data_IF_962592403642
#
_entry.id   IF_962592403642
#
_cell.length_a   1.000
_cell.length_b   1.000
_cell.length_c   1.000
_cell.angle_alpha   90.00
_cell.angle_beta   90.00
_cell.angle_gamma   90.00
#
_symmetry.space_group_name_H-M   'P 1'
#
loop_
_entity.id
_entity.type
_entity.pdbx_description
1 polymer ?
#
# COMPACT_ATOMS: atom_id res chain seq x y z
N UNK A 1 -8.58 10.73 17.63
CA UNK A 1 -9.17 10.23 17.08
C UNK A 1 -11.03 10.47 17.00
N UNK A 2 -11.14 11.28 17.99
CA UNK A 2 -12.27 11.62 18.56
C UNK A 2 -13.23 12.92 17.60
N UNK A 3 -11.97 13.73 17.12
CA UNK A 3 -12.07 14.83 16.77
C UNK A 3 -12.60 14.60 14.95
N UNK A 4 -12.12 13.32 14.60
CA UNK A 4 -12.83 12.48 13.14
C UNK A 4 -13.46 11.80 13.41
N UNK A 5 -14.01 11.06 14.37
CA UNK A 5 -14.98 10.62 14.31
C UNK A 5 -16.35 10.73 14.42
N UNK A 6 -16.30 12.24 14.75
CA UNK A 6 -17.61 12.99 14.95
C UNK A 6 -17.94 13.61 13.26
N UNK A 7 -17.43 13.27 12.49
CA UNK A 7 -17.51 13.65 10.49
C UNK A 7 -17.73 12.46 10.10
N UNK A 8 -17.44 11.69 10.54
CA UNK A 8 -17.48 10.63 9.59
C UNK A 8 -17.69 8.52 10.28
N UNK A 9 -19.32 8.59 10.65
CA UNK A 9 -19.37 7.61 11.58
C UNK A 9 -19.72 6.40 10.29
N UNK A 10 -19.17 5.00 11.11
CA UNK A 10 -19.20 4.06 10.20
C UNK A 10 -19.74 2.95 11.16
N UNK A 11 -20.74 2.79 11.76
CA UNK A 11 -21.08 2.21 13.11
C UNK A 11 -21.31 0.77 12.89
N UNK A 12 -20.85 -0.11 11.38
CA UNK A 12 -20.12 -1.49 11.25
C UNK A 12 -19.40 -1.58 10.41
N UNK A 13 -18.34 -1.35 11.18
CA UNK A 13 -16.99 -1.75 9.72
C UNK A 13 -16.42 -3.10 10.61
N UNK A 14 -16.35 -3.89 9.42
CA UNK A 14 -15.67 -5.06 10.04
C UNK A 14 -14.37 -5.57 9.31
N UNK A 15 -13.14 -6.15 9.91
CA UNK A 15 -11.68 -6.49 9.36
C UNK A 15 -12.65 -7.27 8.08
N UNK A 16 -11.73 -7.53 7.33
CA UNK A 16 -11.68 -7.82 5.92
C UNK A 16 -11.40 -10.02 6.53
N UNK A 17 -11.90 -10.92 5.68
CA UNK A 17 -12.14 -11.93 6.22
C UNK A 17 -10.60 -12.70 6.45
N UNK A 18 -9.50 -12.07 6.84
CA UNK A 18 -8.53 -12.60 7.40
C UNK A 18 -7.28 -12.35 8.58
N UNK A 19 -7.43 -12.86 9.26
CA UNK A 19 -6.15 -12.27 10.96
C UNK A 19 -5.30 -11.99 10.76
N UNK A 20 -4.37 -11.97 9.49
CA UNK A 20 -3.23 -11.96 9.06
C UNK A 20 -2.88 -10.22 7.98
N UNK A 21 -2.06 -9.57 8.61
CA UNK A 21 -2.22 -7.81 8.05
C UNK A 21 -1.78 -7.58 6.74
N UNK A 22 -0.78 -8.21 6.18
CA UNK A 22 -0.56 -8.84 4.41
C UNK A 22 -1.67 -8.88 4.20
N UNK A 23 -2.28 -10.02 4.38
CA UNK A 23 -3.28 -10.64 3.23
C UNK A 23 -5.07 -9.46 3.41
N UNK A 24 -5.09 -8.77 4.77
CA UNK A 24 -5.80 -7.49 5.28
C UNK A 24 -5.88 -6.34 4.29
N UNK A 25 -4.34 -5.82 4.49
CA UNK A 25 -4.13 -5.07 3.47
C UNK A 25 -4.15 -5.39 1.71
N UNK A 26 -3.52 -6.15 1.29
CA UNK A 26 -3.99 -6.92 0.28
C UNK A 26 -5.27 -7.14 -0.37
N UNK A 27 -6.37 -7.19 0.68
CA UNK A 27 -7.45 -7.05 0.79
C UNK A 27 -8.27 -5.71 0.03
N UNK A 28 -7.96 -5.06 0.57
CA UNK A 28 -7.77 -2.98 0.84
C UNK A 28 -7.53 -2.69 -0.40
N UNK A 29 -5.99 -3.20 -0.70
CA UNK A 29 -5.90 -2.92 -1.93
C UNK A 29 -6.70 -3.09 -3.14
N UNK A 30 -7.03 -4.37 -3.12
CA UNK A 30 -7.97 -5.16 -4.58
C UNK A 30 -9.54 -4.95 -4.45
N UNK A 31 -9.73 -4.86 -3.27
CA UNK A 31 -11.23 -4.84 -3.26
C UNK A 31 -11.81 -6.34 -3.44
N UNK A 32 -10.64 -7.24 -3.30
CA UNK A 32 -11.01 -8.99 -3.09
C UNK A 32 -11.12 -9.32 -2.00
N UNK A 33 -11.25 -10.60 -1.58
CA UNK A 33 -11.02 -11.39 -0.48
C UNK A 33 -9.79 -12.25 -0.87
N UNK A 34 -9.01 -12.55 0.37
CA UNK A 34 -7.50 -13.24 0.32
C UNK A 34 -7.46 -13.82 -0.25
N UNK A 35 -8.33 -15.54 -0.88
CA UNK A 35 -8.38 -16.61 -1.56
C UNK A 35 -8.60 -16.14 -3.35
N UNK A 36 -8.96 -14.83 -3.42
CA UNK A 36 -9.82 -14.48 -4.73
C UNK A 36 -7.83 -13.64 -5.27
N UNK A 37 -7.39 -13.32 -4.45
CA UNK A 37 -6.30 -12.28 -4.54
C UNK A 37 -4.64 -12.75 -4.78
N UNK A 38 -5.01 -14.08 -3.81
CA UNK A 38 -3.47 -15.16 -3.71
C UNK A 38 -2.59 -14.73 -2.81
N UNK A 39 -3.01 -13.54 -2.29
CA UNK A 39 -2.05 -13.39 -0.93
C UNK A 39 -2.62 -13.91 0.62
N UNK A 40 -2.44 -15.22 1.17
CA UNK A 40 -3.12 -15.66 2.07
C UNK A 40 -2.77 -15.37 3.48
N UNK A 41 -1.24 -15.10 3.61
CA UNK A 41 -0.33 -14.68 4.78
C UNK A 41 0.45 -13.59 5.19
N UNK A 42 0.86 -13.47 5.90
CA UNK A 42 2.09 -12.64 5.92
C UNK A 42 3.24 -12.83 5.31
N UNK A 43 3.52 -11.73 4.54
CA UNK A 43 4.51 -11.37 3.76
C UNK A 43 5.74 -11.05 3.95
N UNK A 44 6.96 -11.40 4.09
CA UNK A 44 8.38 -10.05 4.23
C UNK A 44 8.06 -8.63 4.06
N UNK A 45 8.21 -7.38 4.62
CA UNK A 45 7.98 -6.45 4.62
C UNK A 45 9.20 -5.63 4.28
N UNK A 46 9.14 -5.27 2.89
CA UNK A 46 10.07 -4.40 1.58
C UNK A 46 9.74 -3.52 1.94
N UNK A 47 10.26 -2.48 2.46
CA UNK A 47 9.46 -0.71 2.22
C UNK A 47 10.40 -0.16 1.43
N UNK A 48 10.36 -0.88 0.26
CA UNK A 48 11.27 0.18 -0.85
C UNK A 48 10.69 0.02 -2.46
N UNK A 49 10.95 0.62 -3.03
CA UNK A 49 10.36 0.96 -4.64
C UNK A 49 11.05 -0.63 -5.38
N UNK A 50 10.51 -0.89 -5.91
CA UNK A 50 10.76 -2.64 -6.75
C UNK A 50 11.79 -2.47 -7.31
N UNK A 51 12.51 -0.86 -7.71
CA UNK A 51 13.84 -1.33 -8.33
C UNK A 51 14.73 -1.42 -7.21
N UNK A 52 14.63 -1.43 -5.81
CA UNK A 52 15.37 -1.78 -5.08
C UNK A 52 15.72 -2.78 -4.01
N UNK A 53 14.58 -3.54 -5.29
CA UNK A 53 14.71 -5.12 -4.57
C UNK A 53 16.09 -5.91 -4.94
N UNK A 54 16.83 -6.20 -3.82
CA UNK A 54 17.63 -7.09 -4.30
C UNK A 54 17.26 -8.48 -5.37
N UNK A 55 18.11 -9.14 -6.26
CA UNK A 55 17.70 -10.56 -6.47
C UNK A 55 17.45 -11.82 -5.56
N UNK A 56 18.52 -11.53 -4.19
CA UNK A 56 17.74 -12.51 -3.33
C UNK A 56 16.69 -12.09 -2.79
N UNK A 57 15.84 -11.07 -2.64
CA UNK A 57 14.88 -10.57 -2.22
C UNK A 57 13.42 -11.18 -3.06
N UNK A 58 13.89 -10.78 -4.57
CA UNK A 58 13.13 -11.51 -5.24
C UNK A 58 12.88 -12.85 -5.31
N UNK A 59 14.22 -13.45 -4.72
CA UNK A 59 14.11 -14.98 -4.62
C UNK A 59 13.39 -15.71 -3.63
N UNK A 60 13.21 -15.14 -2.27
CA UNK A 60 12.94 -15.06 -1.03
C UNK A 60 11.56 -16.16 -1.45
N UNK A 61 11.53 -17.47 -1.02
CA UNK A 61 10.28 -18.37 -1.32
C UNK A 61 8.82 -17.80 -0.78
N UNK A 62 9.32 -16.82 0.61
CA UNK A 62 7.43 -16.30 0.55
C UNK A 62 7.07 -15.10 0.07
N UNK A 63 8.09 -14.01 -0.47
CA UNK A 63 7.84 -13.22 -1.01
C UNK A 63 7.66 -13.78 -2.83
N UNK A 64 8.03 -14.89 -3.66
CA UNK A 64 7.74 -15.48 -5.13
C UNK A 64 6.29 -16.15 -4.97
N UNK A 65 5.91 -16.60 -3.49
CA UNK A 65 4.51 -17.31 -3.51
C UNK A 65 3.32 -16.51 -3.26
N UNK A 66 3.71 -15.93 -2.02
CA UNK A 66 2.49 -15.19 -1.86
C UNK A 66 2.50 -13.69 -1.54
N UNK A 67 2.07 -13.68 -2.76
CA UNK A 67 2.15 -12.30 -3.76
C UNK A 67 0.72 -12.23 -4.09
N UNK A 68 0.45 -11.44 -4.66
CA UNK A 68 -1.12 -10.43 -5.42
C UNK A 68 -0.78 -11.69 -6.16
N UNK A 69 -2.08 -11.98 -7.24
CA UNK A 69 -1.95 -12.40 -8.69
C UNK A 69 -1.85 -11.55 -9.50
N UNK A 70 -0.52 -11.92 -10.62
CA UNK A 70 -0.45 -10.47 -11.23
C UNK A 70 -1.25 -9.67 -12.33
N UNK A 71 -2.12 -10.50 -12.90
CA UNK A 71 -3.28 -10.26 -13.18
C UNK A 71 -4.12 -9.14 -12.85
N UNK A 72 -4.38 -9.26 -11.35
CA UNK A 72 -5.13 -8.14 -10.66
C UNK A 72 -4.42 -6.88 -10.11
N UNK A 73 -5.58 -6.12 -10.72
CA UNK A 73 -4.96 -4.39 -10.86
C UNK A 73 -4.88 -3.90 -9.08
N UNK A 74 -3.83 -3.42 -8.60
CA UNK A 74 -4.23 -2.85 -7.61
C UNK A 74 -4.69 -1.63 -7.09
N UNK A 75 -5.69 -0.98 -6.14
CA UNK A 75 -6.02 0.48 -6.15
C UNK A 75 -4.86 1.48 -6.69
N UNK A 76 -3.89 1.23 -5.93
CA UNK A 76 -2.40 1.82 -6.05
C UNK A 76 -2.35 1.49 -7.68
N UNK A 77 -2.04 1.02 -8.19
CA UNK A 77 -1.78 0.88 -9.94
C UNK A 77 -2.74 1.49 -10.16
N UNK A 78 -4.10 1.65 -9.56
CA UNK A 78 -5.21 2.60 -10.70
C UNK A 78 -4.98 3.94 -10.37
N UNK A 79 -5.03 4.58 -9.07
CA UNK A 79 -4.65 5.68 -8.72
C UNK A 79 -3.20 6.57 -9.59
N UNK A 80 -1.77 5.42 -9.49
CA UNK A 80 -0.83 6.25 -10.10
C UNK A 80 -1.32 6.57 -11.80
N UNK A 81 -1.90 5.49 -12.44
CA UNK A 81 -2.57 5.19 -13.93
C UNK A 81 -3.58 6.72 -14.05
N UNK A 82 -3.96 7.06 -12.99
CA UNK A 82 -5.30 8.56 -13.09
C UNK A 82 -4.47 9.73 -12.54
N UNK A 83 -2.90 9.75 -12.27
CA UNK A 83 -2.16 10.72 -12.10
C UNK A 83 -2.27 11.07 -10.52
N UNK A 84 -2.55 10.17 -9.66
CA UNK A 84 -2.11 10.83 -8.13
C UNK A 84 -1.01 10.46 -7.68
N UNK A 85 -0.66 11.73 -7.24
CA UNK A 85 0.99 11.57 -6.63
C UNK A 85 0.69 10.60 -5.07
N UNK A 86 1.49 9.95 -5.09
CA UNK A 86 1.39 8.19 -3.48
C UNK A 86 2.46 8.50 -2.57
N UNK A 87 1.89 8.56 -1.64
CA UNK A 87 3.35 8.07 -0.72
C UNK A 87 3.39 6.91 0.04
N UNK A 88 3.82 6.53 0.67
CA UNK A 88 3.48 5.47 1.68
C UNK A 88 4.32 5.25 2.51
N UNK A 89 3.52 5.36 3.73
CA UNK A 89 4.45 5.26 5.32
C UNK A 89 4.46 4.01 5.74
N UNK A 90 5.98 3.84 6.49
CA UNK A 90 6.05 3.09 7.75
C UNK A 90 6.33 1.29 6.92
N UNK A 91 5.19 0.53 7.01
CA UNK A 91 5.02 -0.48 6.24
C UNK A 91 4.16 -1.04 5.48
N UNK A 92 5.09 -1.35 4.04
CA UNK A 92 4.37 -2.03 2.35
C UNK A 92 3.69 -3.13 2.97
N UNK A 93 4.58 -4.66 3.15
CA UNK A 93 3.73 -5.64 4.06
C UNK A 93 3.06 -6.35 3.08
N UNK A 94 3.15 -5.96 1.50
CA UNK A 94 2.50 -6.51 0.49
C UNK A 94 3.45 -6.58 -0.35
N UNK A 95 3.48 -7.67 -1.87
CA UNK A 95 3.76 -8.51 -2.51
C UNK A 95 3.28 -8.32 -3.27
N UNK A 96 3.64 -8.39 -4.92
CA UNK A 96 5.18 -8.18 -4.90
C UNK A 96 5.15 -6.23 -5.20
N UNK A 97 6.05 -6.28 -4.81
CA UNK A 97 6.52 -4.45 -4.74
C UNK A 97 6.31 -3.66 -5.93
N UNK A 98 6.15 -4.57 -7.25
CA UNK A 98 6.35 -3.96 -8.30
C UNK A 98 4.72 -3.21 -8.62
N UNK A 99 3.42 -3.89 -7.92
CA UNK A 99 2.05 -3.76 -7.77
C UNK A 99 1.78 -2.44 -6.85
N UNK A 100 2.95 -1.77 -6.50
CA UNK A 100 2.91 -0.68 -5.51
C UNK A 100 3.71 0.42 -5.96
N UNK A 101 3.19 1.16 -7.16
CA UNK A 101 4.36 1.92 -7.64
C UNK A 101 4.13 3.36 -6.70
N UNK A 102 4.09 3.22 -5.61
CA UNK A 102 4.61 4.68 -4.79
C UNK A 102 5.55 5.72 -5.07
N UNK A 103 5.07 7.13 -5.48
CA UNK A 103 6.38 8.01 -5.93
C UNK A 103 7.35 8.60 -4.81
N UNK A 104 6.76 7.88 -3.03
CA UNK A 104 7.41 8.27 -1.93
C UNK A 104 7.38 7.56 -0.97
N UNK A 105 8.62 6.53 -0.47
CA UNK A 105 8.53 5.87 0.61
C UNK A 105 9.46 6.58 1.81
N UNK A 106 8.11 6.96 2.43
CA UNK A 106 8.60 8.07 3.97
C UNK A 106 8.92 7.15 4.97
N UNK A 107 10.22 7.22 5.57
CA UNK A 107 10.49 5.90 6.82
C UNK A 107 10.38 6.70 7.60
N UNK A 108 10.37 7.68 8.13
CA UNK A 108 9.91 8.89 9.32
C UNK A 108 9.12 9.59 9.12
N UNK A 109 7.71 9.39 9.27
CA UNK A 109 6.56 10.10 9.25
C UNK A 109 6.22 10.91 10.87
N UNK A 110 6.06 12.11 10.06
CA UNK A 110 6.17 13.09 11.11
C UNK A 110 5.46 14.63 10.02
N UNK A 111 5.23 15.57 11.03
CA UNK A 111 4.10 16.83 10.36
C UNK A 111 5.24 17.77 9.18
N UNK A 112 6.88 17.63 9.44
CA UNK A 112 7.54 17.73 8.32
C UNK A 112 7.62 17.42 7.36
N UNK A 113 7.71 15.92 7.60
CA UNK A 113 7.51 15.19 6.07
C UNK A 113 6.86 14.73 5.40
N UNK A 114 5.36 15.03 6.09
CA UNK A 114 3.97 15.27 5.38
C UNK A 114 4.05 16.57 4.60
N UNK A 115 4.32 17.64 5.08
CA UNK A 115 4.17 19.15 4.66
C UNK A 115 4.83 18.52 3.39
N UNK A 116 6.35 18.13 3.33
CA UNK A 116 6.97 17.66 2.30
C UNK A 116 6.58 17.31 0.97
N UNK A 117 5.69 15.96 1.31
CA UNK A 117 5.26 15.25 0.57
C UNK A 117 4.27 16.08 0.13
N UNK A 118 3.08 17.10 0.50
CA UNK A 118 2.12 17.93 0.17
C UNK A 118 2.83 19.24 -0.68
N UNK A 119 3.93 19.18 -0.23
CA UNK A 119 4.35 20.68 -0.92
C UNK A 119 5.15 19.69 -2.82
N UNK A 120 5.88 18.72 -2.61
CA UNK A 120 6.22 17.60 -3.62
C UNK A 120 4.91 17.75 -4.82
N UNK A 121 4.11 17.02 -4.44
CA UNK A 121 2.59 17.33 -4.94
C UNK A 121 2.31 18.27 -5.99
N UNK A 122 2.20 19.28 -4.53
CA UNK A 122 1.30 20.74 -5.25
C UNK A 122 2.60 21.06 -6.92
N UNK A 123 4.16 20.94 -6.46
CA UNK A 123 4.94 21.09 -7.66
C UNK A 123 4.55 20.02 -9.12
N UNK A 124 4.23 19.00 -8.76
CA UNK A 124 4.22 17.97 -10.47
C UNK A 124 2.80 18.64 -10.60
N UNK A 125 2.23 19.38 -10.04
CA UNK A 125 0.83 19.78 -10.44
C UNK A 125 -0.43 18.69 -10.61
N UNK A 126 -0.37 17.38 -9.34
CA UNK A 126 -0.74 16.08 -9.37
C UNK A 126 -1.67 16.08 -8.38
N UNK A 127 -2.91 15.53 -8.69
CA UNK A 127 -3.75 15.23 -7.06
C UNK A 127 -3.07 14.29 -6.78
N UNK A 128 -3.25 14.75 -4.86
CA UNK A 128 -2.56 13.89 -4.11
C UNK A 128 -3.45 12.86 -3.20
N UNK A 129 -2.59 11.24 -3.16
CA UNK A 129 -3.27 10.52 -2.36
C UNK A 129 -1.98 9.95 -1.46
N UNK A 130 -2.64 10.11 -0.27
CA UNK A 130 -1.32 9.48 0.62
C UNK A 130 -1.88 8.50 1.45
N UNK A 131 -0.95 7.36 1.37
CA UNK A 131 -1.05 6.00 1.83
C UNK A 131 -0.97 5.55 3.27
N UNK A 132 -1.14 5.86 4.73
CA UNK A 132 -0.43 5.73 5.26
C UNK A 132 0.07 4.29 6.03
#
# INVERSE_FOLDING_TARGET
MDALDKRCPFPKCFLLPTQFCSASKACIYTGMHSHANGLLNNTQNFHKPASELTSAERKDPVHSTKRIHEQLPTLIERLHTAGYYQGVTHKLHVSPNEKFPYDEFIKDPNGASVTKFIAQAKNGGETLALVL
#
